data_IF_896398147028
#
_entry.id   IF_896398147028
#
_cell.length_a   1.000
_cell.length_b   1.000
_cell.length_c   1.000
_cell.angle_alpha   90.00
_cell.angle_beta   90.00
_cell.angle_gamma   90.00
#
_symmetry.space_group_name_H-M   'P 1'
#
loop_
_entity.id
_entity.type
_entity.pdbx_description
1 polymer ?
#
# COMPACT_ATOMS: atom_id res chain seq x y z
N UNK A 1 4.22 -65.27 11.03
CA UNK A 1 4.82 -65.27 12.24
C UNK A 1 4.51 -63.39 12.76
N UNK A 2 3.62 -63.30 13.96
CA UNK A 2 4.00 -63.11 14.96
C UNK A 2 4.61 -62.05 15.39
N UNK A 3 4.61 -61.07 16.28
CA UNK A 3 3.67 -60.60 17.66
C UNK A 3 3.04 -59.26 17.93
N UNK A 4 2.58 -59.08 17.97
CA UNK A 4 1.26 -58.14 19.25
C UNK A 4 2.43 -57.70 20.00
N UNK A 5 1.25 -56.46 20.82
CA UNK A 5 0.79 -56.56 22.22
C UNK A 5 1.61 -55.39 22.75
N UNK A 6 0.63 -53.77 22.59
CA UNK A 6 -0.17 -53.66 24.37
C UNK A 6 1.23 -52.88 24.95
N UNK A 7 0.31 -52.07 25.55
CA UNK A 7 -0.73 -51.42 26.43
C UNK A 7 0.00 -49.98 27.11
N UNK A 8 -1.49 -49.10 26.78
CA UNK A 8 -2.08 -48.49 27.35
C UNK A 8 -2.70 -48.39 29.42
N UNK A 9 -3.02 -47.54 28.93
CA UNK A 9 -3.34 -46.97 30.66
C UNK A 9 -2.62 -46.74 31.58
N UNK A 10 -2.80 -45.17 31.99
CA UNK A 10 -3.21 -44.79 33.21
C UNK A 10 -3.82 -43.57 33.20
N UNK A 11 -5.03 -43.35 33.45
CA UNK A 11 -5.95 -41.86 34.13
C UNK A 11 -5.73 -42.24 35.21
N UNK A 12 -5.51 -40.92 36.50
CA UNK A 12 -5.71 -40.86 37.03
C UNK A 12 -6.20 -39.12 37.25
N UNK A 13 -7.89 -39.45 37.75
CA UNK A 13 -8.81 -38.35 38.52
C UNK A 13 -8.39 -37.56 40.04
N UNK A 14 -8.07 -36.35 40.07
CA UNK A 14 -8.94 -36.04 41.30
C UNK A 14 -8.94 -34.32 41.58
N UNK A 15 -10.71 -34.27 42.16
CA UNK A 15 -11.39 -33.64 42.16
C UNK A 15 -11.33 -33.32 43.63
N UNK A 16 -12.05 -32.60 43.31
CA UNK A 16 -12.59 -31.63 45.12
C UNK A 16 -11.86 -30.78 46.01
N UNK A 17 -12.18 -29.25 46.07
CA UNK A 17 -13.09 -28.58 47.08
C UNK A 17 -13.21 -28.05 46.67
N UNK A 18 -14.59 -26.83 46.85
CA UNK A 18 -14.90 -26.02 47.11
C UNK A 18 -15.18 -25.41 48.58
N UNK A 19 -15.02 -24.10 49.18
CA UNK A 19 -16.28 -23.76 50.08
C UNK A 19 -17.01 -22.75 49.81
N UNK A 20 -18.11 -21.89 49.49
CA UNK A 20 -18.59 -20.32 49.43
C UNK A 20 -18.43 -20.00 50.87
N UNK A 21 -18.93 -18.83 50.64
CA UNK A 21 -19.54 -17.77 51.59
C UNK A 21 -18.41 -16.65 51.82
N UNK A 22 -19.23 -15.00 51.64
CA UNK A 22 -20.23 -14.34 52.19
C UNK A 22 -19.63 -13.12 51.65
N UNK A 23 -21.23 -12.56 51.07
CA UNK A 23 -21.58 -11.01 50.47
C UNK A 23 -21.36 -10.45 51.66
N UNK A 24 -20.77 -9.04 51.27
CA UNK A 24 -21.25 -7.94 51.83
C UNK A 24 -20.46 -6.71 51.12
N UNK A 25 -21.39 -5.99 50.51
CA UNK A 25 -21.69 -4.34 50.33
C UNK A 25 -20.72 -3.37 50.74
N UNK A 26 -20.74 -2.14 49.86
CA UNK A 26 -20.06 -0.99 49.51
C UNK A 26 -19.85 -0.52 50.69
N UNK A 27 -18.38 1.03 50.69
CA UNK A 27 -18.97 1.81 49.91
C UNK A 27 -18.13 2.89 49.17
N UNK A 28 -18.14 3.58 47.94
CA UNK A 28 -17.27 4.82 47.61
C UNK A 28 -16.72 5.29 48.36
N UNK A 29 -15.43 5.71 48.05
CA UNK A 29 -14.26 6.48 48.37
C UNK A 29 -13.22 6.89 47.04
N UNK A 30 -13.31 8.10 47.14
CA UNK A 30 -12.46 8.73 46.32
C UNK A 30 -11.07 8.57 46.46
N UNK A 31 -10.14 8.09 45.19
CA UNK A 31 -8.73 8.03 45.17
C UNK A 31 -8.16 8.60 44.13
N UNK A 32 -7.66 10.23 44.49
CA UNK A 32 -6.79 11.15 43.80
C UNK A 32 -5.40 10.68 44.23
N UNK A 33 -5.01 9.91 43.06
CA UNK A 33 -3.33 9.66 43.13
C UNK A 33 -2.37 10.01 41.97
N UNK A 34 -1.80 10.89 42.51
CA UNK A 34 -0.47 11.06 41.06
C UNK A 34 0.30 9.93 41.09
N UNK A 35 0.13 9.66 39.75
CA UNK A 35 1.38 8.96 39.09
C UNK A 35 2.41 9.86 38.71
N UNK A 36 3.12 9.62 39.53
CA UNK A 36 4.45 10.25 38.97
C UNK A 36 4.93 9.78 37.16
N UNK A 37 5.76 10.61 36.46
CA UNK A 37 5.78 9.83 35.17
C UNK A 37 7.39 9.52 35.29
N UNK A 38 7.61 8.51 35.04
CA UNK A 38 9.06 8.54 35.18
C UNK A 38 9.51 8.08 33.29
N UNK A 39 9.65 9.75 32.35
CA UNK A 39 10.00 10.04 31.06
C UNK A 39 11.38 9.19 30.87
N UNK A 40 11.59 7.78 30.08
CA UNK A 40 13.39 7.20 29.56
C UNK A 40 12.66 7.91 28.01
N UNK A 41 13.38 8.93 27.93
CA UNK A 41 13.96 8.41 26.25
C UNK A 41 14.26 7.98 25.44
N UNK A 42 13.26 7.28 24.68
CA UNK A 42 13.73 6.25 23.58
C UNK A 42 13.64 7.73 22.37
N UNK A 43 14.90 7.75 21.50
CA UNK A 43 14.73 8.59 20.50
C UNK A 43 14.09 7.89 19.53
N UNK A 44 12.94 8.37 18.99
CA UNK A 44 11.86 8.54 17.94
C UNK A 44 12.45 8.69 17.07
N UNK A 45 12.06 7.19 16.67
CA UNK A 45 12.48 6.99 15.01
C UNK A 45 11.21 7.27 14.12
N UNK A 46 10.81 8.69 13.62
CA UNK A 46 9.77 9.06 13.25
C UNK A 46 9.15 8.26 11.87
N UNK A 47 8.77 6.95 12.58
CA UNK A 47 7.64 6.92 11.23
C UNK A 47 6.17 7.43 12.03
N UNK A 48 5.59 8.54 10.64
CA UNK A 48 4.21 9.02 11.13
C UNK A 48 4.03 7.58 10.37
N UNK A 49 3.34 6.70 11.13
CA UNK A 49 2.14 5.86 11.40
C UNK A 49 1.38 7.52 11.00
N UNK A 50 0.31 7.75 10.40
CA UNK A 50 -0.69 8.28 10.41
C UNK A 50 -1.39 7.39 10.91
N UNK A 51 -2.15 7.91 12.59
CA UNK A 51 -3.04 7.18 13.61
C UNK A 51 -4.01 7.20 12.41
N UNK A 52 -4.22 5.58 12.53
CA UNK A 52 -5.58 5.49 11.87
C UNK A 52 -6.88 6.46 12.93
N UNK A 53 -7.23 7.49 12.39
CA UNK A 53 -8.38 7.81 13.48
C UNK A 53 -9.07 6.75 13.38
N UNK A 54 -9.25 5.86 14.69
CA UNK A 54 -10.87 5.00 14.94
C UNK A 54 -11.48 5.66 15.34
N UNK A 55 -12.07 7.20 14.36
CA UNK A 55 -13.05 7.95 15.10
C UNK A 55 -14.58 6.91 14.63
N UNK A 56 -15.81 7.26 15.47
CA UNK A 56 -16.98 7.16 14.95
C UNK A 56 -16.80 6.70 13.43
N UNK A 57 -17.81 6.24 12.30
CA UNK A 57 -18.01 6.59 10.43
C UNK A 57 -18.06 8.02 10.50
N UNK A 58 -17.19 8.46 9.78
CA UNK A 58 -17.37 9.82 9.41
C UNK A 58 -19.34 9.92 8.77
N UNK A 59 -19.63 11.09 9.85
CA UNK A 59 -21.70 11.22 9.89
C UNK A 59 -20.87 11.93 8.02
N UNK A 60 -22.34 11.91 7.28
CA UNK A 60 -22.76 13.25 6.23
C UNK A 60 -22.90 14.37 6.75
N UNK A 61 -22.17 15.18 5.97
CA UNK A 61 -21.96 16.74 6.78
C UNK A 61 -22.53 17.42 5.71
N UNK A 62 -23.12 17.19 4.52
CA UNK A 62 -23.38 18.01 3.68
C UNK A 62 -24.66 17.79 3.28
N UNK A 63 -25.43 18.70 2.76
CA UNK A 63 -26.50 18.56 2.14
C UNK A 63 -26.89 17.34 1.05
N UNK A 64 -28.21 16.61 0.90
CA UNK A 64 -28.22 15.65 -0.09
C UNK A 64 -28.13 16.26 -1.48
N UNK A 65 -27.82 15.53 -2.31
CA UNK A 65 -28.08 15.79 -3.74
C UNK A 65 -29.20 16.38 -4.21
N UNK A 66 -29.30 17.39 -4.97
CA UNK A 66 -30.20 17.96 -5.76
C UNK A 66 -30.67 17.53 -6.57
N UNK A 67 -32.16 17.26 -6.74
CA UNK A 67 -32.66 16.16 -7.15
C UNK A 67 -32.68 17.25 -8.94
N UNK A 68 -32.38 18.51 -9.11
CA UNK A 68 -32.88 19.27 -10.04
C UNK A 68 -31.55 19.65 -10.53
N UNK A 69 -30.03 18.85 -10.13
CA UNK A 69 -28.76 19.07 -10.52
C UNK A 69 -28.56 18.09 -11.93
N UNK A 70 -27.91 18.03 -12.86
CA UNK A 70 -27.43 17.35 -13.82
C UNK A 70 -26.61 16.22 -12.95
N UNK A 71 -26.43 15.23 -14.10
CA UNK A 71 -24.92 13.99 -13.67
C UNK A 71 -23.80 15.09 -13.80
N UNK A 72 -23.25 15.29 -14.47
CA UNK A 72 -22.22 16.47 -14.46
C UNK A 72 -21.97 17.20 -12.97
N UNK A 73 -23.43 18.26 -12.98
CA UNK A 73 -22.90 18.78 -11.81
C UNK A 73 -22.56 17.62 -10.55
N UNK A 74 -23.57 16.86 -10.39
CA UNK A 74 -23.40 16.19 -9.21
C UNK A 74 -22.16 15.55 -9.13
N UNK A 75 -21.57 15.26 -10.27
CA UNK A 75 -19.93 14.34 -10.40
C UNK A 75 -19.03 15.59 -10.18
N UNK A 76 -19.35 16.47 -10.35
CA UNK A 76 -18.51 17.15 -10.00
C UNK A 76 -17.96 17.65 -8.57
N UNK A 77 -19.70 17.92 -7.86
CA UNK A 77 -19.79 18.11 -6.39
C UNK A 77 -19.30 16.60 -5.61
N UNK A 78 -19.05 15.78 -5.98
CA UNK A 78 -18.37 14.56 -5.75
C UNK A 78 -17.16 14.61 -5.65
N UNK A 79 -16.73 15.08 -7.09
CA UNK A 79 -15.09 15.03 -6.99
C UNK A 79 -14.61 16.32 -5.82
N UNK A 80 -15.66 17.34 -5.35
CA UNK A 80 -14.62 18.13 -4.40
C UNK A 80 -14.94 17.44 -3.18
N UNK A 81 -15.94 16.49 -2.75
CA UNK A 81 -15.90 16.11 -1.55
C UNK A 81 -14.97 15.25 -1.96
N UNK A 82 -14.59 14.30 -2.40
CA UNK A 82 -14.03 13.47 -2.76
C UNK A 82 -12.29 13.65 -2.18
N UNK A 83 -11.71 14.95 -2.88
CA UNK A 83 -10.74 15.79 -2.62
C UNK A 83 -10.66 16.68 -1.54
N UNK A 84 -11.92 16.75 -0.47
CA UNK A 84 -11.82 16.90 1.15
C UNK A 84 -11.95 15.94 2.13
N UNK A 85 -11.73 14.70 1.39
CA UNK A 85 -11.74 13.45 1.98
C UNK A 85 -13.26 12.62 2.67
N UNK A 86 -14.32 13.29 2.40
CA UNK A 86 -15.76 13.34 2.71
C UNK A 86 -16.21 12.35 1.87
N UNK A 87 -15.73 11.08 1.47
CA UNK A 87 -15.81 9.93 1.15
C UNK A 87 -17.49 9.48 1.25
N UNK A 88 -18.40 9.58 1.91
CA UNK A 88 -19.19 9.04 2.04
C UNK A 88 -20.10 9.96 1.52
N UNK A 89 -19.84 11.22 1.55
CA UNK A 89 -20.85 12.57 0.69
C UNK A 89 -20.62 12.51 -0.86
N UNK A 90 -19.26 11.82 -0.65
CA UNK A 90 -19.09 11.83 -2.65
C UNK A 90 -19.61 10.64 -3.12
N UNK A 91 -19.50 9.87 -2.09
CA UNK A 91 -20.35 8.05 -2.94
C UNK A 91 -21.53 8.80 -3.22
N UNK A 92 -22.52 9.59 -2.84
CA UNK A 92 -24.11 9.86 -2.88
C UNK A 92 -24.18 10.77 -3.42
N UNK A 93 -23.40 11.35 -3.77
CA UNK A 93 -23.37 12.40 -5.28
C UNK A 93 -23.02 11.26 -6.22
N UNK A 94 -22.13 10.66 -6.29
CA UNK A 94 -21.57 9.89 -7.30
C UNK A 94 -22.70 8.90 -7.96
N UNK A 95 -23.43 8.32 -6.87
CA UNK A 95 -24.64 7.22 -6.82
C UNK A 95 -26.07 7.91 -7.34
N UNK A 96 -26.03 9.53 -7.35
CA UNK A 96 -26.90 10.20 -7.96
C UNK A 96 -26.76 11.01 -8.77
N UNK A 97 -25.35 11.23 -9.38
CA UNK A 97 -24.98 11.10 -11.18
C UNK A 97 -25.70 10.21 -11.66
N UNK A 98 -24.85 8.95 -10.92
CA UNK A 98 -25.31 7.30 -11.80
C UNK A 98 -27.04 7.04 -12.63
N UNK A 99 -27.46 7.21 -11.11
CA UNK A 99 -29.01 7.21 -11.47
C UNK A 99 -29.30 7.99 -12.70
N UNK A 100 -29.17 9.23 -13.01
CA UNK A 100 -28.83 9.98 -14.40
C UNK A 100 -28.13 9.41 -15.13
N UNK A 101 -27.38 9.33 -15.29
CA UNK A 101 -26.49 8.19 -16.31
C UNK A 101 -25.90 7.26 -16.04
N UNK A 102 -26.85 6.19 -15.73
CA UNK A 102 -26.56 4.43 -15.43
C UNK A 102 -25.50 3.85 -16.24
N UNK A 103 -25.04 4.33 -17.81
CA UNK A 103 -24.05 3.54 -18.25
C UNK A 103 -22.59 4.45 -18.16
N UNK A 104 -22.25 5.41 -17.23
CA UNK A 104 -21.50 5.86 -17.05
C UNK A 104 -19.94 5.27 -16.01
N UNK A 105 -19.76 4.68 -16.52
CA UNK A 105 -18.14 3.32 -16.25
C UNK A 105 -17.35 4.68 -15.61
N UNK A 106 -17.12 5.81 -15.40
CA UNK A 106 -16.32 6.60 -14.87
C UNK A 106 -16.75 6.95 -13.24
N UNK A 107 -18.64 6.97 -13.16
CA UNK A 107 -18.86 7.25 -12.45
C UNK A 107 -18.92 6.19 -11.22
N UNK A 108 -18.88 4.96 -11.84
CA UNK A 108 -18.86 3.40 -11.08
C UNK A 108 -17.46 3.45 -10.14
N UNK A 109 -16.49 3.79 -11.55
CA UNK A 109 -14.93 3.82 -11.07
C UNK A 109 -14.91 5.14 -9.79
N UNK A 110 -15.07 5.77 -10.10
CA UNK A 110 -15.46 6.91 -8.58
C UNK A 110 -15.87 6.38 -7.61
N UNK A 111 -16.92 6.10 -7.48
CA UNK A 111 -17.64 5.47 -6.51
C UNK A 111 -16.47 4.19 -5.91
N UNK A 112 -15.78 3.09 -6.82
CA UNK A 112 -15.19 2.46 -6.26
C UNK A 112 -13.68 2.89 -5.48
N UNK A 113 -12.95 4.42 -5.86
CA UNK A 113 -12.43 4.53 -6.07
C UNK A 113 -12.64 5.29 -3.59
N UNK A 114 -13.31 6.22 -3.84
CA UNK A 114 -14.13 6.29 -2.85
C UNK A 114 -13.90 4.98 -1.79
N UNK A 115 -14.63 3.84 -1.96
CA UNK A 115 -14.99 3.03 -1.02
C UNK A 115 -13.33 2.20 -0.69
N UNK A 116 -12.41 2.20 -1.75
CA UNK A 116 -11.16 1.92 -1.56
C UNK A 116 -10.17 2.99 -0.79
N UNK A 117 -10.88 4.01 -0.75
CA UNK A 117 -10.10 5.16 0.08
C UNK A 117 -10.54 4.57 1.65
N UNK A 118 -11.70 4.18 1.77
CA UNK A 118 -12.51 3.69 3.23
C UNK A 118 -12.03 2.53 3.50
N UNK A 119 -10.93 2.00 2.90
CA UNK A 119 -10.92 0.15 3.24
C UNK A 119 -11.81 -0.44 2.80
N UNK A 120 -13.41 -0.48 2.41
CA UNK A 120 -14.30 -1.09 1.64
C UNK A 120 -13.62 -1.87 0.73
N UNK A 121 -12.83 -2.93 0.55
CA UNK A 121 -12.22 -3.28 -0.20
C UNK A 121 -12.93 -4.16 -0.95
N UNK A 122 -14.26 -4.96 -0.74
CA UNK A 122 -15.41 -5.65 -0.77
C UNK A 122 -16.34 -5.21 -2.05
N UNK A 123 -17.04 -4.35 -1.49
CA UNK A 123 -17.41 -2.95 -2.15
C UNK A 123 -16.65 -2.21 -3.32
N UNK A 124 -15.27 -1.58 -3.33
CA UNK A 124 -14.67 -0.70 -4.27
C UNK A 124 -15.05 -1.91 -5.11
N UNK A 125 -14.35 -3.03 -5.24
CA UNK A 125 -14.23 -4.48 -5.91
C UNK A 125 -15.53 -4.68 -7.07
N UNK A 126 -16.83 -4.55 -6.31
CA UNK A 126 -17.63 -4.66 -7.41
C UNK A 126 -17.89 -3.46 -8.19
N UNK A 127 -17.82 -2.50 -7.54
CA UNK A 127 -18.02 -0.68 -8.43
C UNK A 127 -17.02 -0.92 -8.98
N UNK A 128 -15.60 -1.20 -9.74
CA UNK A 128 -14.69 -1.63 -10.13
C UNK A 128 -15.23 -3.15 -11.44
N UNK A 129 -15.69 -3.99 -11.01
CA UNK A 129 -16.62 -4.92 -11.77
C UNK A 129 -17.23 -4.21 -12.51
N UNK A 130 -18.22 -3.23 -12.18
CA UNK A 130 -19.60 -2.71 -12.73
C UNK A 130 -18.82 -1.85 -13.96
N UNK A 131 -17.65 -0.94 -13.49
CA UNK A 131 -17.58 0.15 -14.19
C UNK A 131 -16.76 -0.46 -16.21
N UNK A 132 -16.21 -2.05 -15.57
CA UNK A 132 -15.83 -2.40 -17.18
C UNK A 132 -16.82 -3.71 -17.12
N UNK A 133 -18.31 -3.73 -16.31
CA UNK A 133 -18.83 -4.04 -17.27
C UNK A 133 -19.61 -3.45 -18.42
N UNK A 134 -19.52 -2.14 -17.73
CA UNK A 134 -20.39 -0.92 -18.75
C UNK A 134 -20.03 -0.86 -19.85
N UNK A 135 -18.27 -0.59 -19.51
CA UNK A 135 -17.34 -0.42 -20.37
C UNK A 135 -15.86 -1.10 -20.47
N UNK A 136 -16.10 -2.23 -21.21
CA UNK A 136 -14.71 -3.09 -21.47
C UNK A 136 -13.19 -2.65 -21.87
N UNK A 137 -13.67 -1.28 -22.37
CA UNK A 137 -12.78 -0.69 -22.80
C UNK A 137 -11.73 0.45 -21.66
N UNK A 138 -12.46 0.72 -20.68
CA UNK A 138 -12.20 1.63 -19.84
C UNK A 138 -11.02 1.16 -18.81
N UNK A 139 -9.59 1.09 -18.82
CA UNK A 139 -8.71 0.29 -18.82
C UNK A 139 -8.63 0.75 -17.26
N UNK A 140 -9.02 2.31 -16.37
CA UNK A 140 -8.76 2.57 -15.33
C UNK A 140 -9.90 1.62 -14.42
N UNK A 141 -10.73 1.18 -14.83
CA UNK A 141 -11.06 0.24 -13.55
C UNK A 141 -10.68 -1.08 -13.68
N UNK A 142 -9.86 -1.66 -14.81
CA UNK A 142 -9.00 -2.83 -14.49
C UNK A 142 -8.01 -2.98 -13.33
N UNK A 143 -7.32 -1.13 -13.70
CA UNK A 143 -6.14 -1.28 -13.15
C UNK A 143 -6.36 -0.68 -11.23
N UNK A 144 -7.23 -0.21 -10.89
CA UNK A 144 -8.17 0.07 -9.71
C UNK A 144 -8.80 -1.31 -8.92
N UNK A 145 -9.30 -2.03 -9.99
CA UNK A 145 -9.40 -3.37 -9.01
C UNK A 145 -7.84 -4.53 -8.95
N UNK A 146 -6.92 -3.72 -10.04
CA UNK A 146 -5.53 -4.61 -9.53
C UNK A 146 -5.22 -3.83 -8.68
N UNK A 147 -5.34 -2.46 -7.76
CA UNK A 147 -5.24 -2.28 -6.49
C UNK A 147 -5.76 -3.01 -5.60
N UNK A 148 -6.66 -3.38 -6.05
CA UNK A 148 -7.57 -3.82 -4.51
C UNK A 148 -6.91 -5.56 -4.04
N UNK A 149 -7.17 -5.96 -5.10
CA UNK A 149 -5.91 -6.95 -5.41
C UNK A 149 -4.76 -7.52 -4.85
N UNK A 150 -3.94 -6.50 -5.00
CA UNK A 150 -2.43 -5.76 -4.15
C UNK A 150 -2.56 -5.62 -2.78
N UNK A 151 -3.72 -4.53 -2.20
CA UNK A 151 -3.86 -4.45 -0.90
C UNK A 151 -4.23 -5.66 -0.69
N UNK A 152 -5.04 -6.65 -0.58
CA UNK A 152 -5.79 -7.84 -0.08
C UNK A 152 -4.17 -8.63 -0.58
N UNK A 153 -3.23 -8.62 -1.22
CA UNK A 153 -2.08 -9.42 -0.72
C UNK A 153 -2.01 -10.55 -1.76
N UNK A 154 -2.85 -10.71 -2.97
CA UNK A 154 -3.56 -11.31 -3.90
C UNK A 154 -2.36 -11.05 -5.48
N UNK A 155 -1.35 -10.33 -5.45
CA UNK A 155 -0.30 -9.80 -6.37
C UNK A 155 -0.65 -10.60 -7.61
N UNK A 156 -0.91 -12.19 -7.85
CA UNK A 156 -1.41 -12.58 -8.85
C UNK A 156 -2.09 -12.49 -9.89
N UNK A 157 -3.40 -11.93 -8.89
CA UNK A 157 -4.59 -11.31 -9.29
C UNK A 157 -4.53 -10.47 -10.28
N UNK A 158 -3.40 -9.12 -8.93
CA UNK A 158 -2.95 -7.82 -9.44
C UNK A 158 -2.48 -7.73 -10.28
N UNK A 159 -1.00 -8.34 -10.97
CA UNK A 159 -0.76 -8.52 -12.29
C UNK A 159 -2.00 -8.78 -13.09
N UNK A 160 -2.56 -9.72 -13.24
CA UNK A 160 -3.27 -10.19 -14.20
C UNK A 160 -4.31 -8.83 -14.71
N UNK A 161 -4.55 -8.64 -13.70
CA UNK A 161 -5.47 -6.85 -14.12
C UNK A 161 -4.78 -5.94 -14.71
N UNK A 162 -3.77 -5.31 -14.06
CA UNK A 162 -2.74 -4.05 -14.75
C UNK A 162 -2.29 -4.96 -16.24
N UNK A 163 -2.24 -6.19 -16.22
CA UNK A 163 -1.78 -7.00 -17.81
C UNK A 163 -3.55 -6.30 -18.97
N UNK A 164 -3.83 -6.09 -18.07
CA UNK A 164 -5.69 -5.86 -18.98
C UNK A 164 -5.32 -4.59 -18.84
N UNK A 165 -4.98 -3.57 -18.27
CA UNK A 165 -5.27 -2.36 -17.62
C UNK A 165 -3.97 -1.77 -19.09
N UNK A 166 -3.11 -2.31 -19.05
CA UNK A 166 -1.92 -2.01 -19.86
C UNK A 166 -2.20 -2.48 -21.39
N UNK A 167 -2.98 -3.64 -21.73
CA UNK A 167 -3.54 -4.20 -23.05
C UNK A 167 -4.04 -2.79 -23.57
N UNK A 168 -4.99 -2.44 -22.79
CA UNK A 168 -6.00 -0.87 -23.00
C UNK A 168 -5.74 -0.03 -23.46
N UNK A 169 -4.68 0.38 -22.72
CA UNK A 169 -3.55 1.65 -22.75
C UNK A 169 -2.49 1.28 -22.16
N UNK A 170 -1.70 1.49 -22.90
CA UNK A 170 -0.30 0.99 -22.74
C UNK A 170 0.81 2.54 -22.53
N UNK A 171 -0.29 3.47 -22.34
CA UNK A 171 1.15 5.12 -22.54
C UNK A 171 0.79 5.20 -20.90
N UNK A 172 -0.05 4.72 -19.78
CA UNK A 172 -0.38 4.73 -18.45
C UNK A 172 0.38 4.71 -17.85
N UNK A 173 1.80 5.45 -17.08
CA UNK A 173 2.86 5.32 -16.25
C UNK A 173 2.86 4.52 -14.90
N UNK A 174 1.49 4.89 -14.72
CA UNK A 174 1.07 4.30 -13.35
C UNK A 174 0.94 3.14 -13.43
N UNK A 175 0.10 2.71 -14.53
CA UNK A 175 -0.55 1.03 -14.80
C UNK A 175 1.36 0.12 -14.63
N UNK A 176 2.13 0.57 -15.30
CA UNK A 176 3.42 -0.41 -15.41
C UNK A 176 3.85 0.02 -13.56
N UNK A 177 4.01 0.63 -13.01
CA UNK A 177 4.40 1.28 -11.71
C UNK A 177 3.86 0.44 -10.73
N UNK A 178 2.46 0.21 -10.84
CA UNK A 178 1.81 -0.14 -9.81
C UNK A 178 2.27 -1.77 -10.25
N UNK A 179 1.92 -2.11 -11.50
CA UNK A 179 1.94 -3.59 -11.83
C UNK A 179 3.43 -4.26 -11.50
N UNK A 180 4.81 -3.76 -11.66
CA UNK A 180 5.86 -3.35 -10.97
C UNK A 180 6.35 -3.68 -9.37
N UNK A 181 5.02 -2.68 -8.92
CA UNK A 181 5.08 -3.37 -7.24
C UNK A 181 4.71 -4.71 -6.74
N UNK A 182 3.54 -4.99 -7.63
CA UNK A 182 2.94 -6.23 -7.74
C UNK A 182 3.99 -7.64 -7.93
N UNK A 183 4.89 -7.36 -9.00
CA UNK A 183 5.96 -8.00 -9.31
C UNK A 183 7.00 -8.23 -8.29
N UNK A 184 7.56 -6.94 -7.77
CA UNK A 184 8.41 -7.21 -6.94
C UNK A 184 7.72 -7.69 -5.26
N UNK A 185 6.52 -7.63 -4.87
CA UNK A 185 5.70 -8.23 -3.89
C UNK A 185 5.85 -9.93 -4.24
N UNK A 186 6.02 -10.47 -5.68
CA UNK A 186 6.55 -12.09 -5.97
C UNK A 186 7.34 -12.49 -6.05
N UNK A 187 8.62 -11.08 -5.63
CA UNK A 187 10.19 -11.16 -5.84
C UNK A 187 10.25 -11.42 -7.63
N UNK A 188 9.88 -11.25 -8.20
CA UNK A 188 9.75 -11.65 -9.66
C UNK A 188 10.40 -9.84 -10.42
N UNK A 189 11.37 -9.85 -9.57
CA UNK A 189 12.44 -8.50 -9.74
C UNK A 189 13.09 -7.91 -11.41
N UNK A 190 13.39 -8.79 -11.98
CA UNK A 190 13.75 -8.61 -13.16
C UNK A 190 12.80 -8.11 -13.45
N UNK A 191 11.55 -8.75 -13.87
CA UNK A 191 9.71 -8.43 -14.51
C UNK A 191 9.86 -6.89 -13.88
N UNK A 192 9.96 -6.83 -12.58
CA UNK A 192 9.73 -5.42 -12.25
C UNK A 192 10.34 -4.07 -12.13
N UNK A 193 11.54 -4.22 -12.21
CA UNK A 193 12.65 -3.42 -13.28
C UNK A 193 12.10 -2.90 -14.66
N UNK A 194 11.93 -3.95 -15.37
CA UNK A 194 11.24 -3.38 -16.42
C UNK A 194 10.41 -2.88 -16.42
N UNK A 195 9.23 -3.05 -16.04
CA UNK A 195 8.06 -2.09 -15.42
C UNK A 195 8.52 -1.04 -14.97
N UNK A 196 9.30 -0.90 -14.00
CA UNK A 196 9.40 0.51 -13.86
C UNK A 196 10.31 1.13 -14.40
N UNK A 197 11.22 0.73 -15.17
CA UNK A 197 12.00 1.72 -16.33
C UNK A 197 10.57 1.79 -17.59
N UNK A 198 10.04 1.25 -17.81
CA UNK A 198 8.81 1.45 -18.72
C UNK A 198 7.94 2.74 -17.78
N UNK A 199 7.72 3.24 -16.75
CA UNK A 199 6.96 4.03 -16.27
C UNK A 199 7.90 5.16 -16.01
N UNK A 200 9.22 4.84 -15.65
CA UNK A 200 10.05 5.90 -16.00
C UNK A 200 10.17 7.27 -17.32
N UNK A 201 9.99 5.55 -17.94
CA UNK A 201 10.10 5.92 -19.95
C UNK A 201 9.08 7.30 -19.95
N UNK A 202 7.75 7.05 -19.83
CA UNK A 202 6.47 7.74 -20.01
C UNK A 202 6.35 8.79 -18.60
N UNK A 203 7.00 8.82 -18.18
CA UNK A 203 7.24 9.93 -16.61
C UNK A 203 7.92 9.63 -15.72
N UNK A 204 8.73 10.59 -15.84
CA UNK A 204 10.18 10.80 -15.19
C UNK A 204 10.20 10.91 -13.98
N UNK A 205 8.90 11.25 -13.17
CA UNK A 205 8.77 11.83 -12.33
C UNK A 205 7.89 10.77 -11.74
N UNK A 206 7.68 9.90 -12.03
CA UNK A 206 6.16 8.49 -11.31
C UNK A 206 6.73 8.19 -10.14
N UNK A 207 7.97 7.80 -9.56
CA UNK A 207 8.68 7.22 -8.65
C UNK A 207 8.77 8.32 -7.80
N UNK A 208 8.99 9.26 -7.92
CA UNK A 208 9.32 10.25 -6.97
C UNK A 208 7.72 10.69 -6.06
N UNK A 209 6.75 10.81 -6.90
CA UNK A 209 5.63 11.45 -6.55
C UNK A 209 4.66 10.34 -5.36
N UNK A 210 5.42 9.27 -5.39
CA UNK A 210 5.36 7.99 -4.41
C UNK A 210 3.23 7.84 -4.26
N UNK A 211 2.81 7.55 -3.27
CA UNK A 211 1.62 7.35 -3.23
C UNK A 211 0.69 8.56 -3.28
N UNK A 212 1.09 9.69 -3.30
CA UNK A 212 0.16 11.19 -3.90
C UNK A 212 -0.50 10.71 -5.03
N UNK A 213 -0.31 10.39 -5.82
CA UNK A 213 -0.70 10.24 -7.25
C UNK A 213 -1.11 8.56 -7.58
N UNK A 214 -2.43 7.90 -7.08
CA UNK A 214 -2.94 7.20 -7.57
C UNK A 214 -2.39 5.47 -7.51
N UNK A 215 -0.78 5.44 -7.09
CA UNK A 215 0.10 4.56 -6.84
C UNK A 215 -0.05 3.90 -5.76
N UNK A 216 0.74 2.73 -6.43
CA UNK A 216 0.46 1.37 -4.95
C UNK A 216 2.20 1.49 -4.59
N UNK A 217 2.27 1.65 -3.38
CA UNK A 217 3.85 1.27 -2.88
C UNK A 217 4.11 0.06 -2.91
N UNK A 218 5.27 -0.20 -3.23
CA UNK A 218 5.61 -1.26 -2.87
C UNK A 218 5.75 -1.73 -1.86
N UNK A 219 5.43 -3.41 -1.26
CA UNK A 219 4.95 -3.58 0.00
C UNK A 219 6.64 -4.19 -0.21
N UNK A 220 7.33 -3.53 1.02
CA UNK A 220 8.52 -4.37 1.53
C UNK A 220 9.09 -4.55 2.70
N UNK A 221 8.36 -5.96 3.03
CA UNK A 221 8.50 -6.52 4.48
C UNK A 221 9.40 -7.17 5.31
N UNK A 222 10.76 -6.99 4.67
CA UNK A 222 12.32 -6.91 5.15
C UNK A 222 13.16 -5.74 4.84
N UNK A 223 13.86 -5.56 5.57
CA UNK A 223 14.99 -4.70 4.68
C UNK A 223 15.87 -5.17 3.64
N UNK A 224 16.16 -6.40 3.17
CA UNK A 224 16.78 -7.24 2.69
C UNK A 224 15.69 -6.75 1.56
N UNK A 225 14.53 -6.91 1.41
CA UNK A 225 13.56 -6.12 0.31
C UNK A 225 13.60 -4.99 -0.20
N UNK A 226 13.90 -3.95 1.17
CA UNK A 226 13.93 -2.93 0.97
C UNK A 226 15.39 -2.31 0.33
N UNK A 227 16.56 -2.92 0.41
CA UNK A 227 17.99 -2.93 -0.15
C UNK A 227 17.71 -3.19 -1.34
N UNK A 228 17.04 -4.32 -1.83
CA UNK A 228 17.40 -4.06 -2.84
C UNK A 228 16.51 -3.61 -4.04
N UNK A 229 14.73 -3.20 -3.43
CA UNK A 229 14.18 -2.47 -4.23
C UNK A 229 15.10 -0.87 -4.36
N UNK A 230 15.51 -0.17 -3.41
CA UNK A 230 16.51 0.80 -3.62
C UNK A 230 17.82 0.86 -4.61
N UNK A 231 18.22 -0.47 -4.68
CA UNK A 231 19.33 -0.53 -5.23
C UNK A 231 18.95 -1.03 -6.73
N UNK A 232 17.60 -1.60 -7.23
CA UNK A 232 17.04 -1.21 -8.19
C UNK A 232 16.60 -0.01 -8.63
N UNK A 233 16.52 0.58 -7.96
CA UNK A 233 15.86 2.11 -8.28
C UNK A 233 17.27 2.87 -8.79
N UNK A 234 18.37 2.61 -8.04
CA UNK A 234 19.55 3.22 -7.97
C UNK A 234 20.23 3.21 -9.62
N UNK A 235 20.06 1.85 -10.08
CA UNK A 235 20.22 1.58 -11.24
C UNK A 235 19.80 1.76 -12.71
N UNK A 236 18.34 2.37 -11.91
CA UNK A 236 17.28 2.87 -13.13
C UNK A 236 17.46 4.42 -13.44
N UNK A 237 17.73 5.02 -11.72
CA UNK A 237 17.68 6.25 -12.09
C UNK A 237 19.47 6.63 -13.01
N UNK A 238 20.75 5.63 -12.56
CA UNK A 238 21.17 5.82 -13.21
C UNK A 238 21.79 5.91 -14.78
N UNK A 239 20.61 4.53 -15.50
CA UNK A 239 20.61 4.70 -16.52
C UNK A 239 20.42 5.71 -17.27
N UNK A 240 18.98 6.31 -16.51
CA UNK A 240 18.31 7.62 -17.34
C UNK A 240 19.07 9.06 -16.96
N UNK A 241 20.55 8.51 -16.57
CA UNK A 241 21.64 9.86 -16.37
C UNK A 241 21.07 10.65 -15.09
N UNK A 242 20.32 10.56 -14.02
CA UNK A 242 19.13 10.79 -13.05
C UNK A 242 20.42 11.04 -12.14
N UNK A 243 21.60 11.31 -11.83
CA UNK A 243 23.04 10.67 -11.11
C UNK A 243 23.10 11.25 -9.45
N UNK A 244 21.91 12.20 -9.69
CA UNK A 244 21.80 12.60 -7.67
C UNK A 244 20.68 11.88 -6.71
N UNK A 245 20.01 11.13 -7.94
CA UNK A 245 18.71 10.03 -7.62
C UNK A 245 19.30 9.02 -7.47
N UNK A 246 20.48 8.22 -8.33
CA UNK A 246 21.16 7.24 -8.33
C UNK A 246 21.86 7.49 -7.16
N UNK A 247 22.80 8.47 -6.66
CA UNK A 247 23.38 8.01 -5.30
C UNK A 247 22.59 8.06 -4.08
N UNK A 248 21.07 8.57 -3.89
CA UNK A 248 20.43 9.14 -3.08
C UNK A 248 20.01 7.33 -2.91
N UNK A 249 19.49 6.48 -3.73
CA UNK A 249 18.89 5.44 -3.82
C UNK A 249 19.91 4.20 -3.72
N UNK A 250 21.42 4.26 -4.27
CA UNK A 250 22.54 3.80 -3.72
C UNK A 250 22.75 3.76 -1.85
N UNK A 251 22.93 4.72 -1.49
CA UNK A 251 22.83 5.08 -0.23
C UNK A 251 22.21 4.09 0.75
N UNK A 252 20.79 4.64 0.37
CA UNK A 252 19.54 3.55 1.31
C UNK A 252 19.80 2.06 1.32
N UNK A 253 20.39 1.69 -0.02
CA UNK A 253 20.60 0.34 -0.54
C UNK A 253 22.06 -0.27 0.16
N UNK A 254 22.85 1.11 0.51
CA UNK A 254 23.91 0.48 1.86
C UNK A 254 23.35 0.36 2.81
N UNK A 255 22.90 1.72 3.60
CA UNK A 255 22.52 1.51 4.60
C UNK A 255 21.20 0.45 4.95
N UNK A 256 20.53 0.03 4.04
CA UNK A 256 19.44 -0.98 4.18
C UNK A 256 20.60 -2.71 4.10
N UNK A 257 21.77 -2.41 4.33
CA UNK A 257 22.53 -3.50 4.26
C UNK A 257 22.16 -4.34 2.73
N UNK A 258 22.48 -3.79 1.77
CA UNK A 258 22.20 -4.61 0.51
C UNK A 258 23.48 -5.62 -0.22
N UNK A 259 23.31 -7.31 0.22
CA UNK A 259 24.22 -7.68 -0.14
C UNK A 259 25.17 -8.26 -1.03
N UNK A 260 24.46 -7.50 -2.04
CA UNK A 260 25.31 -7.58 -3.45
C UNK A 260 25.39 -6.31 -3.92
N UNK A 261 25.76 -5.70 -2.76
CA UNK A 261 26.51 -4.04 -3.39
C UNK A 261 27.38 -3.90 -4.21
N UNK A 262 28.36 -4.86 -4.09
CA UNK A 262 29.72 -4.65 -4.88
C UNK A 262 29.44 -4.94 -6.73
N UNK A 263 27.76 -5.58 -6.64
CA UNK A 263 27.88 -5.67 -8.06
C UNK A 263 27.72 -3.71 -8.92
N UNK A 264 27.50 -2.97 -8.38
CA UNK A 264 27.64 -1.69 -8.68
C UNK A 264 28.85 -1.62 -9.27
N UNK A 265 29.87 -1.79 -9.34
CA UNK A 265 31.62 -2.01 -10.03
C UNK A 265 31.05 -2.95 -11.43
N UNK A 266 30.27 -3.48 -11.55
CA UNK A 266 29.79 -4.39 -12.27
C UNK A 266 28.68 -4.01 -13.53
N UNK A 267 27.90 -3.72 -12.80
CA UNK A 267 26.65 -3.31 -13.29
C UNK A 267 26.64 -2.31 -14.20
N UNK A 268 26.53 -2.16 -15.47
CA UNK A 268 26.65 -1.42 -16.37
C UNK A 268 25.90 -0.02 -16.28
N UNK A 269 24.74 -0.17 -15.63
CA UNK A 269 24.46 1.13 -15.67
C UNK A 269 24.58 2.30 -14.82
N UNK A 270 25.62 2.18 -14.22
CA UNK A 270 26.72 2.61 -13.55
C UNK A 270 27.75 3.46 -13.92
N UNK A 271 27.76 2.93 -14.88
CA UNK A 271 29.21 3.49 -15.96
C UNK A 271 29.66 4.25 -15.54
N UNK A 272 28.31 5.53 -15.93
CA UNK A 272 28.68 6.99 -15.59
C UNK A 272 28.98 7.70 -14.36
N UNK A 273 27.62 6.53 -13.50
CA UNK A 273 27.83 7.09 -12.19
C UNK A 273 28.92 7.17 -11.57
N UNK A 274 29.82 5.86 -11.72
CA UNK A 274 31.33 5.49 -11.06
C UNK A 274 32.11 6.92 -11.50
N UNK A 275 32.08 7.82 -12.19
CA UNK A 275 32.85 8.76 -12.41
C UNK A 275 32.47 9.59 -12.24
N UNK A 276 31.53 9.88 -11.21
CA UNK A 276 31.11 10.96 -10.08
C UNK A 276 32.03 10.94 -8.94
N UNK A 277 32.96 11.60 -8.71
CA UNK A 277 33.58 11.72 -7.18
C UNK A 277 32.50 11.16 -6.08
N UNK A 278 31.17 11.86 -5.61
CA UNK A 278 30.59 11.58 -4.80
C UNK A 278 30.39 9.94 -4.65
N UNK A 279 30.31 9.10 -6.06
CA UNK A 279 30.12 7.72 -5.93
C UNK A 279 31.54 7.05 -4.91
N UNK A 280 32.38 7.74 -5.44
CA UNK A 280 33.92 6.69 -4.36
C UNK A 280 33.48 7.48 -3.37
N UNK A 281 33.21 8.36 -2.56
CA UNK A 281 33.17 9.01 -1.00
C UNK A 281 32.13 8.21 -0.50
N UNK A 282 30.73 7.99 -1.07
CA UNK A 282 29.55 7.38 -0.97
C UNK A 282 30.28 5.48 -0.70
N UNK A 283 30.49 5.11 -1.33
CA UNK A 283 31.28 3.74 -1.31
C UNK A 283 32.14 3.56 -0.21
N UNK A 284 33.19 4.81 0.19
CA UNK A 284 34.16 4.29 0.89
C UNK A 284 33.72 4.55 2.58
N UNK A 285 31.98 5.72 2.63
CA UNK A 285 31.90 5.46 3.68
C UNK A 285 31.48 4.58 5.07
N UNK A 286 31.06 3.36 3.81
CA UNK A 286 30.37 2.05 4.24
C UNK A 286 29.37 2.61 5.72
N UNK A 287 28.17 3.06 5.00
CA UNK A 287 27.06 3.68 5.90
C UNK A 287 26.78 2.60 7.27
N UNK A 288 27.08 2.26 8.25
CA UNK A 288 26.89 0.99 8.88
C UNK A 288 25.37 0.91 8.95
N UNK A 289 24.88 -0.21 8.73
CA UNK A 289 23.39 -0.63 8.22
C UNK A 289 22.84 -0.55 9.83
N UNK A 290 21.92 0.12 10.10
CA UNK A 290 21.29 0.64 11.34
C UNK A 290 20.65 -0.81 11.95
N UNK A 291 21.14 -1.67 12.67
CA UNK A 291 20.87 -2.61 13.51
C UNK A 291 18.58 -2.51 13.73
N UNK A 292 18.33 -3.53 13.45
CA UNK A 292 16.40 -3.64 13.94
C UNK A 292 16.12 -3.16 14.82
#
# INVERSE_FOLDING_TARGET
MRSSHRAAQKVATLTSLIPSVVLRALPMLLWTASALVLAAAHPAYGQSLEQLEVGPPPQHRVEPPSAGATAKELESQGDGLQADKNYLDAIEYYQAAQRKDPKNAVLMDKIGMAQLLMHRYKEARKSFEQAFKVDKKYANAYANLAVVYYLEGNYTKSIRFYDKAIALDANEAVFFNNRAASLFAKKQFEKASADYAKALELDPGILDRGSRGAGVQARLPSPQDRARYDYVLAKLYARNGLQDRSLHYLRKALEDGYKDIKNVYRDEEFGELRKDPRFSELMASKPVAIPD
#
